data_IF_673802382284
#
_entry.id   IF_673802382284
#
_cell.length_a   1.000
_cell.length_b   1.000
_cell.length_c   1.000
_cell.angle_alpha   90.00
_cell.angle_beta   90.00
_cell.angle_gamma   90.00
#
_symmetry.space_group_name_H-M   'P 1'
#
loop_
_entity.id
_entity.type
_entity.pdbx_description
1 polymer ?
#
# COMPACT_ATOMS: atom_id res chain seq x y z
N UNK A 1 2.82 -20.85 7.98
CA UNK A 1 4.00 -19.88 6.86
C UNK A 1 3.40 -18.74 7.39
N UNK A 2 3.61 -17.68 8.17
CA UNK A 2 3.12 -16.35 8.80
C UNK A 2 3.49 -15.33 7.51
N UNK A 3 2.45 -15.38 6.38
CA UNK A 3 2.40 -14.77 5.69
C UNK A 3 2.42 -13.05 6.17
N UNK A 4 3.76 -12.51 5.98
CA UNK A 4 4.47 -11.40 6.72
C UNK A 4 3.69 -10.31 5.83
N UNK A 5 2.25 -8.91 6.04
CA UNK A 5 2.31 -8.22 4.89
C UNK A 5 3.58 -7.20 4.94
N UNK A 6 4.54 -6.90 3.79
CA UNK A 6 5.61 -5.74 3.75
C UNK A 6 5.35 -4.85 3.31
N UNK A 7 5.87 -3.39 3.09
CA UNK A 7 6.13 -2.47 2.33
C UNK A 7 6.05 -2.60 0.55
N UNK A 8 7.30 -3.91 0.24
CA UNK A 8 7.59 -4.27 -0.93
C UNK A 8 5.97 -4.77 -1.57
N UNK A 9 5.03 -5.49 -1.03
CA UNK A 9 4.19 -6.07 -1.88
C UNK A 9 3.01 -4.83 -2.18
N UNK A 10 3.12 -3.71 -1.22
CA UNK A 10 2.42 -2.51 -1.44
C UNK A 10 2.57 -1.82 -3.05
N UNK A 11 3.81 -1.69 -2.75
CA UNK A 11 4.85 -0.95 -4.02
C UNK A 11 4.60 -1.55 -5.51
N UNK A 12 4.78 -3.37 -4.95
CA UNK A 12 4.48 -4.12 -6.25
C UNK A 12 3.30 -4.27 -6.89
N UNK A 13 2.15 -3.99 -5.58
CA UNK A 13 0.84 -3.80 -6.55
C UNK A 13 0.34 -2.69 -7.13
N UNK A 14 1.10 -1.22 -7.03
CA UNK A 14 1.17 -0.40 -7.54
C UNK A 14 2.05 -0.58 -8.88
N UNK A 15 3.11 -1.57 -8.58
CA UNK A 15 4.16 -1.58 -10.11
C UNK A 15 3.31 -2.25 -11.38
N UNK A 16 2.96 -3.32 -10.89
CA UNK A 16 1.59 -4.36 -11.57
C UNK A 16 0.84 -3.83 -12.10
N UNK A 17 0.10 -2.81 -11.38
CA UNK A 17 -1.08 -1.95 -12.32
C UNK A 17 -1.25 -1.48 -13.01
N UNK A 18 -1.68 -1.84 -14.17
CA UNK A 18 -1.63 -1.08 -15.30
C UNK A 18 -2.99 0.16 -15.71
N UNK A 19 -3.30 0.19 -14.51
CA UNK A 19 -4.31 1.55 -14.21
C UNK A 19 -4.16 1.88 -12.97
N UNK A 20 -4.58 3.49 -12.30
CA UNK A 20 -4.23 3.95 -11.12
C UNK A 20 -5.61 2.68 -10.28
N UNK A 21 -5.15 2.42 -9.16
CA UNK A 21 -5.77 2.04 -7.89
C UNK A 21 -6.54 2.23 -6.53
N UNK A 22 -7.47 1.78 -6.86
CA UNK A 22 -8.79 2.61 -5.80
C UNK A 22 -8.33 1.78 -4.40
N UNK A 23 -8.33 2.26 -3.25
CA UNK A 23 -8.18 1.97 -2.00
C UNK A 23 -8.35 0.60 -1.89
N UNK A 24 -9.72 -0.12 -2.75
CA UNK A 24 -9.97 -1.47 -2.46
C UNK A 24 -9.30 -2.79 -3.25
N UNK A 25 -9.04 -1.94 -4.94
CA UNK A 25 -8.58 -2.83 -5.32
C UNK A 25 -6.89 -2.83 -5.12
N UNK A 26 -6.01 -1.65 -4.32
CA UNK A 26 -5.08 -1.82 -3.49
C UNK A 26 -4.92 -3.30 -2.50
N UNK A 27 -5.86 -3.35 -1.27
CA UNK A 27 -6.22 -4.15 -0.60
C UNK A 27 -6.30 -5.69 -0.97
N UNK A 28 -7.31 -5.67 -2.21
CA UNK A 28 -7.06 -6.81 -2.83
C UNK A 28 -5.99 -7.40 -3.79
N UNK A 29 -5.33 -6.63 -4.63
CA UNK A 29 -4.20 -6.88 -5.09
C UNK A 29 -2.70 -7.22 -4.15
N UNK A 30 -2.82 -6.58 -2.69
CA UNK A 30 -1.68 -7.04 -1.77
C UNK A 30 -1.73 -8.02 -1.08
N UNK A 31 -3.00 -8.53 -1.32
CA UNK A 31 -3.76 -9.39 -0.17
C UNK A 31 -3.16 -10.76 -1.17
N UNK A 32 -3.49 -10.88 -2.51
CA UNK A 32 -3.05 -11.54 -3.42
C UNK A 32 -1.71 -11.91 -3.71
N UNK A 33 -0.92 -10.66 -3.64
CA UNK A 33 0.53 -10.61 -3.58
C UNK A 33 1.43 -11.31 -2.18
N UNK A 34 0.35 -10.81 -1.55
CA UNK A 34 0.87 -11.67 0.19
C UNK A 34 0.69 -13.10 0.33
N UNK A 35 -0.23 -13.39 -0.27
CA UNK A 35 -1.22 -14.73 -0.23
C UNK A 35 -1.89 -14.71 1.47
N UNK A 36 -2.29 -13.75 1.38
CA UNK A 36 -3.21 -13.24 2.16
C UNK A 36 -4.77 -13.80 2.08
N UNK A 37 -6.05 -14.63 2.88
CA UNK A 37 -6.68 -14.93 2.19
C UNK A 37 -7.71 -13.57 2.32
N UNK A 38 -8.90 -13.51 1.65
CA UNK A 38 -9.93 -12.41 1.74
C UNK A 38 -10.55 -12.24 3.34
N UNK A 39 -10.55 -13.59 3.95
CA UNK A 39 -11.44 -13.69 4.91
C UNK A 39 -10.63 -12.93 6.14
N UNK A 40 -9.02 -13.15 6.05
CA UNK A 40 -8.20 -12.83 7.41
C UNK A 40 -8.02 -10.83 6.85
N UNK A 41 -8.29 -10.84 5.39
CA UNK A 41 -7.85 -8.81 5.00
C UNK A 41 -9.08 -8.58 5.80
N UNK A 42 -10.15 -9.25 5.38
CA UNK A 42 -11.84 -8.34 6.37
C UNK A 42 -11.72 -8.85 7.99
N UNK A 43 -10.81 -9.42 8.39
CA UNK A 43 -11.07 -10.02 9.47
C UNK A 43 -10.76 -8.56 10.40
N UNK A 44 -11.71 -8.35 11.23
CA UNK A 44 -11.71 -7.03 12.04
C UNK A 44 -11.47 -7.58 13.31
N UNK A 45 -10.55 -6.49 14.30
CA UNK A 45 -10.39 -6.56 15.73
C UNK A 45 -10.95 -5.90 16.11
N UNK A 46 -11.62 -5.81 17.40
CA UNK A 46 -11.94 -4.46 18.35
C UNK A 46 -10.32 -3.76 19.04
N UNK A 47 -10.45 -2.70 18.42
CA UNK A 47 -8.95 -1.55 18.87
C UNK A 47 -9.39 -0.54 20.00
N UNK A 48 -8.56 -0.47 20.62
CA UNK A 48 -8.50 0.58 21.48
C UNK A 48 -9.54 0.39 22.88
N UNK A 49 -9.99 1.22 23.76
CA UNK A 49 -10.75 1.82 24.52
C UNK A 49 -12.20 2.07 23.81
N UNK A 50 -12.61 2.24 23.07
CA UNK A 50 -13.27 2.34 21.76
C UNK A 50 -14.55 0.92 21.48
N UNK A 51 -13.46 0.23 21.19
CA UNK A 51 -13.99 -1.18 20.87
C UNK A 51 -13.98 -1.57 19.44
N UNK A 52 -13.71 -0.31 18.60
CA UNK A 52 -14.09 -0.33 17.15
C UNK A 52 -13.71 -1.62 16.67
N UNK A 53 -14.94 -2.61 15.69
CA UNK A 53 -14.56 -3.61 15.03
C UNK A 53 -13.33 -2.96 13.68
N UNK A 54 -12.08 -3.20 13.63
CA UNK A 54 -11.44 -2.83 12.11
C UNK A 54 -10.37 -3.33 12.08
N UNK A 55 -10.11 -3.66 10.36
CA UNK A 55 -8.89 -5.10 9.83
C UNK A 55 -7.68 -4.25 10.42
N UNK A 56 -7.26 -4.68 10.85
CA UNK A 56 -5.29 -4.50 10.88
C UNK A 56 -4.52 -4.87 9.68
N UNK A 57 -4.75 -5.54 8.88
CA UNK A 57 -4.32 -6.08 7.67
C UNK A 57 -4.12 -4.50 6.57
N UNK A 58 -5.67 -4.28 6.67
CA UNK A 58 -5.58 -3.03 5.65
C UNK A 58 -5.82 -1.62 6.21
N UNK A 59 -5.23 -1.43 7.75
CA UNK A 59 -5.01 -0.62 7.95
C UNK A 59 -2.97 -0.57 7.99
N UNK A 60 -2.59 -1.72 8.28
CA UNK A 60 -1.25 -1.30 7.29
C UNK A 60 -0.83 -1.36 6.15
N UNK A 61 -1.65 -1.96 4.99
CA UNK A 61 -1.74 -1.57 4.06
C UNK A 61 -1.38 0.03 3.77
N UNK A 62 -2.59 0.81 4.30
CA UNK A 62 -2.52 2.01 4.32
C UNK A 62 -1.69 2.68 5.18
N UNK A 63 -1.18 2.22 5.86
CA UNK A 63 0.29 2.90 6.71
C UNK A 63 1.24 2.42 5.47
N UNK A 64 1.42 1.69 5.07
CA UNK A 64 2.42 1.41 3.73
C UNK A 64 2.40 2.41 3.13
N UNK A 65 0.93 2.74 2.47
CA UNK A 65 0.80 3.11 1.21
C UNK A 65 0.73 4.99 1.65
N UNK A 66 0.77 5.72 2.48
CA UNK A 66 1.42 6.89 3.13
C UNK A 66 2.27 6.68 3.25
N UNK A 67 3.64 5.69 3.54
CA UNK A 67 4.64 5.78 3.28
C UNK A 67 5.06 5.80 1.93
N UNK A 68 4.89 5.41 1.15
CA UNK A 68 5.21 5.63 -0.24
C UNK A 68 4.66 6.82 -1.17
N UNK A 69 3.31 7.48 -0.25
CA UNK A 69 2.91 9.21 -0.50
C UNK A 69 3.82 9.77 -0.64
N UNK A 70 4.51 9.69 1.05
CA UNK A 70 5.81 10.53 1.69
C UNK A 70 6.94 10.57 0.90
N UNK A 71 7.53 9.44 0.13
CA UNK A 71 8.46 9.38 -0.53
C UNK A 71 8.19 9.75 -2.22
N UNK A 72 7.04 10.72 -2.12
CA UNK A 72 6.86 10.67 -3.78
C UNK A 72 6.53 10.22 -4.79
N UNK A 73 6.53 8.55 -4.04
CA UNK A 73 6.31 7.37 -5.26
C UNK A 73 4.55 7.33 -5.79
N UNK A 74 3.71 7.80 -5.11
CA UNK A 74 2.63 7.57 -5.57
C UNK A 74 1.71 9.13 -6.19
N UNK A 75 1.01 9.23 -7.04
CA UNK A 75 0.66 10.67 -7.29
C UNK A 75 -1.08 10.65 -7.27
N UNK A 76 -1.64 11.47 -6.72
CA UNK A 76 -3.03 11.28 -6.76
C UNK A 76 -3.73 11.54 -8.54
N UNK A 77 -4.72 10.82 -8.76
CA UNK A 77 -5.28 10.84 -9.88
C UNK A 77 -6.48 12.23 -10.11
N UNK A 78 -6.22 12.85 -11.01
CA UNK A 78 -7.71 14.27 -11.10
C UNK A 78 -8.49 14.09 -11.16
N UNK A 79 -9.32 14.59 -10.70
CA UNK A 79 -10.83 14.00 -10.86
C UNK A 79 -10.95 12.99 -9.92
N UNK A 80 -9.80 12.02 -9.54
CA UNK A 80 -10.65 10.87 -8.50
C UNK A 80 -10.06 10.91 -7.01
N UNK A 81 -11.22 10.51 -6.25
CA UNK A 81 -11.08 10.65 -4.70
C UNK A 81 -10.21 9.30 -4.21
N UNK A 82 -9.33 9.59 -3.65
CA UNK A 82 -8.68 8.41 -3.15
C UNK A 82 -8.00 6.78 -3.80
N UNK A 83 -8.13 7.65 -5.54
CA UNK A 83 -7.04 6.62 -6.65
C UNK A 83 -5.69 7.09 -6.50
N UNK A 84 -4.89 6.00 -6.44
CA UNK A 84 -3.19 6.46 -6.25
C UNK A 84 -3.16 5.57 -8.00
N UNK A 85 -1.88 6.06 -8.51
CA UNK A 85 -1.36 5.59 -9.30
C UNK A 85 0.26 5.46 -8.68
N UNK A 86 1.60 4.87 -9.63
CA UNK A 86 2.80 5.19 -9.43
C UNK A 86 3.13 6.78 -9.97
N UNK A 87 3.71 7.17 -9.69
CA UNK A 87 4.64 8.31 -10.22
C UNK A 87 5.40 7.75 -11.42
N UNK A 88 5.17 8.36 -12.76
CA UNK A 88 5.61 7.71 -13.97
C UNK A 88 7.19 8.05 -14.02
N UNK A 89 8.02 7.26 -13.75
CA UNK A 89 9.69 7.45 -13.63
C UNK A 89 10.07 8.38 -15.09
N UNK A 90 10.55 9.17 -14.38
CA UNK A 90 11.44 10.51 -15.32
C UNK A 90 12.17 9.53 -16.41
N UNK A 91 12.88 9.29 -17.62
CA UNK A 91 13.45 9.07 -18.58
C UNK A 91 14.55 8.76 -18.06
N UNK A 92 15.38 8.08 -16.47
CA UNK A 92 16.42 7.80 -16.48
C UNK A 92 16.51 6.61 -15.70
N UNK A 93 15.29 5.92 -14.92
CA UNK A 93 15.47 4.61 -15.44
C UNK A 93 16.01 4.09 -13.83
N UNK A 94 16.05 5.17 -12.90
CA UNK A 94 17.04 4.72 -11.39
C UNK A 94 16.04 5.27 -10.09
N UNK A 95 16.22 3.69 -9.90
CA UNK A 95 15.65 3.99 -8.05
C UNK A 95 16.59 5.02 -7.70
N UNK A 96 16.24 6.46 -7.55
CA UNK A 96 16.84 7.51 -6.78
C UNK A 96 15.74 7.46 -5.49
N UNK A 97 16.27 6.31 -4.54
CA UNK A 97 15.76 6.48 -3.10
C UNK A 97 16.70 7.83 -2.69
N UNK A 98 16.35 8.88 -2.69
CA UNK A 98 16.55 10.04 -1.91
C UNK A 98 17.90 9.50 -1.00
N UNK A 99 18.81 9.77 -1.19
CA UNK A 99 19.84 9.92 -0.45
C UNK A 99 20.18 10.71 0.58
N UNK A 100 19.69 10.12 2.02
CA UNK A 100 19.16 10.65 3.16
C UNK A 100 18.80 10.01 4.49
N UNK A 101 18.48 8.71 4.42
CA UNK A 101 18.48 8.13 5.70
C UNK A 101 19.12 7.41 5.71
N UNK A 102 20.03 7.78 6.46
CA UNK A 102 20.51 6.22 7.53
C UNK A 102 20.19 5.94 8.63
N UNK A 103 19.75 4.85 8.48
CA UNK A 103 19.53 3.71 9.87
C UNK A 103 20.41 3.63 10.32
N UNK A 104 20.61 4.06 11.80
CA UNK A 104 21.70 3.99 12.62
C UNK A 104 20.89 2.78 13.94
#
# INVERSE_FOLDING_TARGET
>A
MSSQLELFHVQEAYAKADKPLSNEELYDSVAELAGIPKSALNEQSEIGKAKVKRSKLKRQIRWYQQTLKSMNLLQKVDGERGVWELSSKTKKGLHEALGGVRLV
#
